data_IF_049526576523
#
_entry.id   IF_049526576523
#
_cell.length_a   1.000
_cell.length_b   1.000
_cell.length_c   1.000
_cell.angle_alpha   90.00
_cell.angle_beta   90.00
_cell.angle_gamma   90.00
#
_symmetry.space_group_name_H-M   'P 1'
#
loop_
_entity.id
_entity.type
_entity.pdbx_description
1 polymer ?
#
# COMPACT_ATOMS: atom_id res chain seq x y z
N UNK A 1 -0.94 8.26 -10.56
CA UNK A 1 0.31 7.74 -10.34
C UNK A 1 0.13 6.22 -10.51
N UNK A 2 -0.56 5.33 -10.20
CA UNK A 2 -0.97 3.84 -9.69
C UNK A 2 -0.97 3.39 -11.58
N UNK A 3 -1.62 3.64 -12.04
CA UNK A 3 -1.28 3.53 -13.69
C UNK A 3 -0.13 3.87 -14.71
N UNK A 4 0.73 4.84 -13.88
CA UNK A 4 1.88 4.60 -14.43
C UNK A 4 2.99 3.28 -14.20
N UNK A 5 2.89 3.30 -12.73
CA UNK A 5 3.41 1.85 -12.27
C UNK A 5 3.30 0.91 -12.95
N UNK A 6 1.79 0.56 -13.05
CA UNK A 6 0.96 -0.65 -13.70
C UNK A 6 1.98 -0.67 -15.10
N UNK A 7 1.85 0.06 -15.92
CA UNK A 7 2.74 0.54 -17.16
C UNK A 7 3.93 0.30 -17.10
N UNK A 8 4.69 1.00 -16.24
CA UNK A 8 6.35 0.54 -16.47
C UNK A 8 6.19 -0.52 -15.87
N UNK A 9 6.20 -1.04 -14.93
CA UNK A 9 5.76 -2.87 -14.43
C UNK A 9 5.58 -3.94 -15.76
N UNK A 10 4.58 -3.75 -16.25
CA UNK A 10 4.18 -4.24 -17.92
C UNK A 10 5.08 -4.23 -19.01
N UNK A 11 5.78 -2.86 -18.80
CA UNK A 11 7.02 -2.89 -19.77
C UNK A 11 7.98 -3.62 -19.66
N UNK A 12 8.47 -3.90 -18.25
CA UNK A 12 9.53 -4.77 -18.11
C UNK A 12 9.67 -6.00 -17.53
N UNK A 13 8.18 -6.37 -17.40
CA UNK A 13 8.15 -7.95 -17.41
C UNK A 13 7.19 -8.77 -18.57
N UNK A 14 7.43 -7.74 -19.87
CA UNK A 14 6.44 -8.44 -21.01
C UNK A 14 5.24 -8.60 -21.02
N UNK A 15 4.19 -8.12 -19.58
CA UNK A 15 2.91 -8.63 -19.47
C UNK A 15 2.15 -7.62 -19.65
N UNK A 16 0.51 -7.51 -19.82
CA UNK A 16 -0.56 -6.36 -19.94
C UNK A 16 -0.53 -5.69 -18.61
N UNK A 17 -0.76 -4.16 -18.60
CA UNK A 17 -0.42 -3.45 -17.49
C UNK A 17 -2.09 -4.12 -16.57
N UNK A 18 -2.74 -4.28 -16.82
CA UNK A 18 -4.02 -4.70 -16.66
C UNK A 18 -3.60 -6.35 -15.36
N UNK A 19 -3.10 -6.74 -15.93
CA UNK A 19 -2.78 -8.32 -15.52
C UNK A 19 -1.34 -8.14 -14.04
N UNK A 20 -1.01 -6.75 -14.12
CA UNK A 20 -0.12 -6.77 -12.96
C UNK A 20 -1.36 -5.98 -12.25
N UNK A 21 -2.05 -5.35 -12.42
CA UNK A 21 -2.97 -4.54 -11.47
C UNK A 21 -3.93 -6.09 -10.70
N UNK A 22 -4.19 -7.08 -11.42
CA UNK A 22 -5.28 -7.72 -10.65
C UNK A 22 -4.02 -8.60 -9.86
N UNK A 23 -2.29 -8.77 -10.25
CA UNK A 23 -2.09 -9.96 -9.37
C UNK A 23 -1.77 -8.87 -7.98
N UNK A 24 -1.03 -7.33 -8.22
CA UNK A 24 -0.97 -6.50 -7.21
C UNK A 24 -2.34 -6.68 -5.91
N UNK A 25 -3.84 -6.73 -6.69
CA UNK A 25 -4.94 -6.83 -6.31
C UNK A 25 -5.34 -8.36 -5.23
N UNK A 26 -4.73 -8.87 -6.03
CA UNK A 26 -5.25 -10.70 -5.79
C UNK A 26 -4.16 -10.71 -4.06
N UNK A 27 -3.05 -10.32 -4.00
CA UNK A 27 -1.87 -9.85 -2.89
C UNK A 27 -2.81 -9.45 -1.69
N UNK A 28 -3.27 -8.20 -1.85
CA UNK A 28 -3.93 -7.37 -0.83
C UNK A 28 -5.26 -7.95 0.14
N UNK A 29 -5.47 -8.47 0.97
CA UNK A 29 -6.60 -9.12 1.76
C UNK A 29 -7.54 -8.05 1.98
N UNK A 30 -7.37 -6.45 2.06
CA UNK A 30 -8.31 -5.54 1.65
C UNK A 30 -8.48 -5.48 0.36
N UNK A 31 -8.02 -5.88 -0.71
CA UNK A 31 -9.11 -6.09 -2.18
C UNK A 31 -8.58 -4.56 -2.79
N UNK A 32 -8.19 -3.65 -2.01
CA UNK A 32 -8.06 -2.19 -2.78
C UNK A 32 -6.23 -2.06 -2.50
N UNK A 33 -5.84 -1.03 -3.82
CA UNK A 33 -4.86 -0.38 -3.79
C UNK A 33 -4.88 0.56 -2.71
N UNK A 34 -3.67 0.98 -1.87
CA UNK A 34 -3.43 2.18 -0.85
C UNK A 34 -3.39 3.38 -1.65
N UNK A 35 -4.12 4.06 -1.11
CA UNK A 35 -4.59 5.76 -1.15
C UNK A 35 -3.88 6.46 -0.45
N UNK A 36 -3.47 7.76 -0.72
CA UNK A 36 -2.10 8.57 -0.34
C UNK A 36 -2.61 8.82 1.19
N UNK A 37 -4.39 8.88 1.16
CA UNK A 37 -5.18 9.67 2.32
C UNK A 37 -4.41 8.08 3.39
N UNK A 38 -4.52 6.97 3.16
CA UNK A 38 -4.44 5.88 3.97
C UNK A 38 -3.27 6.03 5.11
N UNK A 39 -2.09 6.40 4.22
CA UNK A 39 -0.42 6.52 4.68
C UNK A 39 -0.90 7.90 5.68
N UNK A 40 -2.00 9.13 4.97
CA UNK A 40 -1.70 10.51 5.70
C UNK A 40 -2.36 9.84 6.90
N UNK A 41 -3.42 9.44 7.45
CA UNK A 41 -3.98 9.36 8.44
C UNK A 41 -3.07 8.94 9.58
N UNK A 42 -2.49 7.90 8.64
CA UNK A 42 -1.44 7.39 10.13
C UNK A 42 -0.48 7.99 10.71
N UNK A 43 0.22 8.94 9.85
CA UNK A 43 1.22 9.86 9.87
C UNK A 43 0.76 11.09 11.02
N UNK A 44 -1.23 11.55 10.75
CA UNK A 44 -1.29 12.67 11.50
C UNK A 44 -2.30 11.59 12.88
N UNK A 45 -1.98 10.35 13.18
CA UNK A 45 -2.29 9.99 14.19
C UNK A 45 -1.03 10.04 15.02
N UNK A 46 0.15 9.45 14.31
CA UNK A 46 1.10 9.58 15.06
C UNK A 46 2.09 10.72 15.63
N UNK A 47 1.94 11.92 14.50
CA UNK A 47 2.29 13.10 15.14
C UNK A 47 0.96 13.84 15.88
N UNK A 48 0.18 13.30 16.38
CA UNK A 48 -0.84 13.96 17.46
C UNK A 48 -0.86 13.82 18.77
N UNK A 49 -1.69 14.08 19.70
CA UNK A 49 -1.47 13.84 21.19
C UNK A 49 -1.68 12.41 21.66
N UNK A 50 -2.78 12.07 20.27
CA UNK A 50 -3.24 10.22 20.95
C UNK A 50 -1.84 9.19 20.62
N UNK A 51 -0.63 10.12 20.03
CA UNK A 51 0.68 8.95 20.59
C UNK A 51 1.74 9.16 21.01
N UNK A 52 1.37 9.76 22.37
CA UNK A 52 2.37 10.94 23.02
C UNK A 52 3.19 9.73 23.57
N UNK A 53 3.17 8.33 23.80
CA UNK A 53 3.44 7.36 24.31
C UNK A 53 4.18 6.19 23.23
N UNK A 54 4.21 6.63 22.35
CA UNK A 54 4.33 5.41 21.13
C UNK A 54 6.04 6.07 20.51
N UNK A 55 6.70 4.98 20.37
CA UNK A 55 8.00 5.48 19.75
C UNK A 55 8.57 4.36 19.55
N UNK A 56 9.94 3.92 18.75
CA UNK A 56 10.35 3.20 18.50
C UNK A 56 9.34 2.14 17.40
N UNK A 57 8.62 2.49 17.04
CA UNK A 57 7.68 1.42 16.29
C UNK A 57 7.04 1.85 14.73
N UNK A 58 7.63 0.58 13.92
CA UNK A 58 7.22 0.31 12.69
C UNK A 58 5.72 -0.12 11.84
N UNK A 59 5.12 1.14 11.34
CA UNK A 59 3.71 0.18 11.31
C UNK A 59 2.96 0.17 9.69
N UNK A 60 2.76 -1.11 9.16
CA UNK A 60 3.04 -1.53 8.30
C UNK A 60 1.44 -0.94 7.73
N UNK A 61 1.63 0.39 6.78
CA UNK A 61 0.53 0.82 5.94
C UNK A 61 0.03 -0.11 4.77
N UNK A 62 -0.69 -1.56 5.17
CA UNK A 62 -0.12 -2.08 3.91
C UNK A 62 -1.52 -3.24 3.22
N UNK A 63 -2.66 -3.02 3.80
CA UNK A 63 -3.67 -3.80 3.56
C UNK A 63 -3.90 -5.13 3.83
N UNK A 64 -2.93 -5.69 4.79
CA UNK A 64 -2.68 -7.01 5.13
C UNK A 64 -2.10 -7.77 4.00
N UNK A 65 -0.81 -6.86 3.19
CA UNK A 65 0.32 -7.45 2.58
C UNK A 65 1.27 -8.28 3.36
N UNK A 66 1.56 -7.75 4.44
CA UNK A 66 2.45 -7.96 5.15
C UNK A 66 2.62 -8.90 6.75
N UNK A 67 1.08 -9.08 6.88
CA UNK A 67 0.71 -10.31 7.53
C UNK A 67 0.00 -11.73 6.95
N UNK A 68 -0.22 -11.31 5.97
CA UNK A 68 -0.40 -13.10 5.29
C UNK A 68 0.48 -13.70 4.86
N UNK A 69 0.53 -15.11 6.03
CA UNK A 69 1.42 -16.39 6.21
C UNK A 69 0.16 -17.16 6.10
#
# INVERSE_FOLDING_TARGET
MQDQLDREFARVTGRRPEEIRAERLARIPMGRIEQPEDVAAVVSFLAGPDSAYITGEALAVSGGILTSW
#
